data_IF_236855381696
#
_entry.id   IF_236855381696
#
_cell.length_a   1.000
_cell.length_b   1.000
_cell.length_c   1.000
_cell.angle_alpha   90.00
_cell.angle_beta   90.00
_cell.angle_gamma   90.00
#
_symmetry.space_group_name_H-M   'P 1'
#
loop_
_entity.id
_entity.type
_entity.pdbx_description
1 polymer ?
#
# COMPACT_ATOMS: atom_id res chain seq x y z
N UNK A 1 0.89 6.08 6.75
CA UNK A 1 -0.26 6.80 7.09
C UNK A 1 -1.34 6.67 6.17
N UNK A 2 -0.92 7.09 4.41
CA UNK A 2 -2.24 7.04 3.73
C UNK A 2 -2.65 5.53 3.47
N UNK A 3 -2.35 4.99 3.44
CA UNK A 3 -3.07 2.97 3.59
C UNK A 3 -3.86 3.24 5.00
N UNK A 4 -3.88 4.07 6.00
CA UNK A 4 -4.64 3.49 7.55
C UNK A 4 -5.97 4.85 6.96
N UNK A 5 -5.33 5.88 6.54
CA UNK A 5 -5.99 7.04 6.32
C UNK A 5 -7.30 6.61 5.15
N UNK A 6 -6.89 5.77 4.07
CA UNK A 6 -7.93 6.02 2.75
C UNK A 6 -8.47 4.40 2.99
N UNK A 7 -8.17 3.28 3.77
CA UNK A 7 -8.87 1.71 3.86
C UNK A 7 -9.00 1.75 5.35
N UNK A 8 -8.25 2.38 6.43
CA UNK A 8 -8.76 1.60 7.93
C UNK A 8 -9.55 3.19 8.04
N UNK A 9 -9.52 3.97 8.23
CA UNK A 9 -10.78 5.03 8.25
C UNK A 9 -11.79 4.77 7.86
N UNK A 10 -12.37 3.93 6.67
CA UNK A 10 -13.51 3.74 5.86
C UNK A 10 -13.91 2.49 6.66
N UNK A 11 -13.27 1.65 7.16
CA UNK A 11 -13.22 0.73 8.19
C UNK A 11 -14.20 1.07 9.77
N UNK A 12 -12.92 1.36 10.21
CA UNK A 12 -13.20 2.80 11.61
C UNK A 12 -14.43 3.41 11.86
N UNK A 13 -14.90 3.76 10.46
CA UNK A 13 -16.27 5.23 11.13
C UNK A 13 -17.57 4.43 10.23
N UNK A 14 -17.23 3.15 9.68
CA UNK A 14 -18.60 2.02 9.51
C UNK A 14 -19.20 1.21 10.79
N UNK A 15 -17.91 1.40 11.87
CA UNK A 15 -18.75 0.61 13.09
C UNK A 15 -19.09 1.18 13.63
N UNK A 16 -20.49 1.01 14.66
CA UNK A 16 -20.91 1.45 15.44
C UNK A 16 -20.24 1.55 16.65
N UNK A 17 -20.36 2.78 17.25
CA UNK A 17 -19.27 3.39 18.41
C UNK A 17 -18.90 2.24 19.50
N UNK A 18 -20.78 1.74 19.67
CA UNK A 18 -20.61 0.56 20.95
C UNK A 18 -19.72 -0.59 20.89
N UNK A 19 -19.62 -0.98 19.26
CA UNK A 19 -18.75 -2.52 18.72
C UNK A 19 -17.01 -2.02 18.94
N UNK A 20 -17.16 -0.54 18.37
CA UNK A 20 -15.61 -0.08 18.31
C UNK A 20 -14.73 0.16 19.31
N UNK A 21 -15.50 0.71 20.20
CA UNK A 21 -14.83 0.70 21.78
C UNK A 21 -14.52 -0.44 22.04
N UNK A 22 -15.49 -2.00 22.00
CA UNK A 22 -15.45 -2.99 22.11
C UNK A 22 -14.04 -3.55 21.34
N UNK A 23 -14.01 -3.41 19.83
CA UNK A 23 -12.73 -3.99 19.33
C UNK A 23 -11.59 -3.25 19.66
N UNK A 24 -11.74 -1.97 20.38
CA UNK A 24 -10.15 -1.77 20.75
C UNK A 24 -9.75 -2.01 21.52
N UNK A 25 -10.59 -2.83 22.93
CA UNK A 25 -10.22 -3.24 24.37
C UNK A 25 -9.40 -4.86 23.68
N UNK A 26 -10.00 -5.86 22.66
CA UNK A 26 -9.43 -6.74 22.55
C UNK A 26 -7.86 -6.46 22.24
N UNK A 27 -7.89 -5.45 21.32
CA UNK A 27 -6.31 -4.82 20.59
C UNK A 27 -5.35 -4.99 21.91
N UNK A 28 -4.04 -6.32 21.95
CA UNK A 28 -3.11 -5.97 22.83
C UNK A 28 -2.00 -5.13 22.90
N UNK A 29 -1.36 -5.14 21.34
CA UNK A 29 -0.89 -4.02 21.54
C UNK A 29 -0.73 -2.51 21.47
N UNK A 30 -0.73 -1.25 22.49
CA UNK A 30 -1.04 -0.42 22.58
C UNK A 30 -1.13 0.40 21.74
N UNK A 31 0.25 0.85 20.65
CA UNK A 31 0.35 1.63 19.41
C UNK A 31 -0.45 0.88 18.43
N UNK A 32 -0.89 -0.23 18.13
CA UNK A 32 -2.26 -0.55 16.74
C UNK A 32 -3.38 0.15 17.47
N UNK A 33 -3.89 0.01 19.13
CA UNK A 33 -5.00 0.89 19.75
C UNK A 33 -5.26 2.05 19.25
N UNK A 34 -3.74 2.85 19.49
CA UNK A 34 -3.77 4.38 18.79
C UNK A 34 -3.69 4.55 17.35
N UNK A 35 -2.98 3.57 16.52
CA UNK A 35 -3.36 4.00 15.23
C UNK A 35 -4.76 3.91 14.72
N UNK A 36 -5.59 2.65 15.35
CA UNK A 36 -6.95 2.52 15.07
C UNK A 36 -7.92 3.37 15.23
N UNK A 37 -7.90 4.10 16.83
CA UNK A 37 -8.56 5.15 17.26
C UNK A 37 -8.01 6.62 16.24
N UNK A 38 -6.86 6.68 16.01
CA UNK A 38 -6.44 8.03 15.25
C UNK A 38 -6.83 7.62 13.65
N UNK A 39 -6.99 6.30 13.21
CA UNK A 39 -7.88 6.35 11.75
C UNK A 39 -9.25 6.60 11.65
N UNK A 40 -10.01 6.46 13.29
CA UNK A 40 -11.27 6.96 13.21
C UNK A 40 -11.57 7.81 13.33
N UNK A 41 -10.49 9.05 13.73
CA UNK A 41 -10.71 10.60 13.98
C UNK A 41 -10.08 11.15 12.89
N UNK A 42 -9.38 10.39 11.51
CA UNK A 42 -8.54 11.35 10.97
C UNK A 42 -7.37 11.38 11.07
N UNK A 43 -6.26 11.50 9.97
CA UNK A 43 -4.86 12.14 10.17
C UNK A 43 -5.36 13.27 9.60
N UNK A 44 -3.93 14.60 10.25
CA UNK A 44 -3.63 15.91 9.77
C UNK A 44 -3.42 15.97 8.54
N UNK A 45 -3.79 16.93 7.87
CA UNK A 45 -3.07 17.58 6.57
C UNK A 45 -1.53 17.29 6.37
N UNK A 46 -0.99 18.02 7.71
CA UNK A 46 0.80 17.82 7.47
C UNK A 46 1.00 16.47 7.36
N UNK A 47 0.06 15.34 8.46
CA UNK A 47 0.76 14.36 8.33
C UNK A 47 0.52 13.21 7.10
N UNK A 48 -0.26 13.60 5.98
CA UNK A 48 -0.87 13.56 4.80
C UNK A 48 0.41 14.10 3.91
N UNK A 49 0.65 14.99 4.06
CA UNK A 49 1.90 16.23 3.43
C UNK A 49 3.15 15.00 3.25
N UNK A 50 3.44 14.54 4.87
CA UNK A 50 4.59 14.66 5.21
C UNK A 50 4.65 12.87 4.67
N UNK A 51 3.67 11.75 4.89
CA UNK A 51 3.63 10.85 3.87
C UNK A 51 3.49 10.47 2.96
N UNK A 52 3.17 11.86 2.03
CA UNK A 52 3.37 11.61 0.87
C UNK A 52 4.67 11.92 0.05
N UNK A 53 6.15 12.99 0.86
CA UNK A 53 6.83 13.34 0.94
C UNK A 53 7.74 11.54 0.90
N UNK A 54 7.29 11.21 1.53
CA UNK A 54 8.10 9.97 1.85
C UNK A 54 8.19 9.10 0.95
N UNK A 55 6.38 8.82 -0.38
CA UNK A 55 6.26 7.70 -0.75
C UNK A 55 7.22 8.31 -2.48
N UNK A 56 7.12 9.74 -2.88
CA UNK A 56 7.86 10.47 -3.81
C UNK A 56 9.28 10.01 -3.47
N UNK A 57 10.34 10.08 -2.21
CA UNK A 57 11.23 10.23 -2.41
C UNK A 57 11.49 8.27 -2.45
N UNK A 58 10.59 7.31 -1.71
CA UNK A 58 10.51 6.07 -2.18
C UNK A 58 11.01 5.19 -3.82
N UNK A 59 10.09 6.43 -4.44
CA UNK A 59 9.35 6.24 -5.64
C UNK A 59 10.99 6.67 -6.66
N UNK A 60 11.58 7.52 -6.63
CA UNK A 60 13.32 8.26 -6.59
C UNK A 60 13.89 7.34 -6.41
N UNK A 61 14.01 6.81 -5.81
CA UNK A 61 15.06 5.79 -4.46
C UNK A 61 14.93 4.40 -5.75
N UNK A 62 13.53 4.19 -5.54
CA UNK A 62 13.29 2.80 -6.22
C UNK A 62 13.52 2.80 -7.84
N UNK A 63 13.54 3.67 -8.52
CA UNK A 63 13.53 4.39 -10.06
C UNK A 63 15.27 3.74 -10.44
N UNK A 64 15.92 5.16 -9.51
CA UNK A 64 17.66 4.82 -9.77
C UNK A 64 18.38 3.63 -9.13
N UNK A 65 17.52 2.98 -8.52
CA UNK A 65 18.34 1.56 -8.24
C UNK A 65 17.78 0.60 -9.34
N UNK A 66 16.63 0.86 -9.70
CA UNK A 66 16.74 -0.13 -11.12
C UNK A 66 17.13 0.40 -12.56
N UNK A 67 17.97 1.04 -12.43
CA UNK A 67 18.55 2.20 -13.14
C UNK A 67 19.83 1.52 -13.42
N UNK A 68 20.51 0.53 -12.33
CA UNK A 68 21.54 0.38 -11.93
C UNK A 68 21.62 -1.33 -12.01
N UNK A 69 20.56 -1.66 -11.66
CA UNK A 69 20.52 -3.71 -11.13
C UNK A 69 19.01 -3.54 -11.54
N UNK A 70 18.93 -4.97 -11.96
CA UNK A 70 18.21 -6.11 -12.85
C UNK A 70 16.60 -5.88 -12.47
N UNK A 71 17.09 -5.97 -10.48
CA UNK A 71 16.30 -6.10 -9.15
C UNK A 71 17.11 -5.14 -7.94
N UNK A 72 15.77 -5.57 -6.72
CA UNK A 72 15.97 -4.49 -5.82
C UNK A 72 17.66 -4.50 -4.95
N UNK A 73 18.02 -6.07 -5.46
CA UNK A 73 19.29 -6.31 -4.52
C UNK A 73 20.50 -6.59 -5.59
N UNK A 74 20.33 -6.29 -6.86
CA UNK A 74 21.34 -6.97 -7.71
C UNK A 74 20.69 -7.94 -9.07
N UNK A 75 21.76 -8.39 -9.43
CA UNK A 75 21.31 -9.07 -10.92
C UNK A 75 19.93 -10.51 -10.38
N UNK A 76 20.09 -10.51 -9.16
CA UNK A 76 18.95 -11.58 -8.96
C UNK A 76 17.55 -11.84 -8.33
N UNK A 77 16.27 -12.42 -8.23
CA UNK A 77 15.31 -11.57 -7.81
C UNK A 77 15.30 -12.37 -6.22
N UNK A 78 15.25 -11.67 -5.10
CA UNK A 78 15.08 -11.95 -3.71
C UNK A 78 14.29 -11.42 -3.02
N UNK A 79 14.36 -11.71 -1.44
CA UNK A 79 13.21 -11.58 -1.23
C UNK A 79 13.24 -9.70 -0.42
N UNK A 80 13.77 -8.91 -1.44
CA UNK A 80 13.49 -7.36 -1.45
C UNK A 80 12.51 -7.17 -2.05
N UNK A 81 12.87 -7.96 -3.56
CA UNK A 81 11.76 -7.59 -4.33
C UNK A 81 10.21 -8.23 -3.71
N UNK A 82 10.27 -9.02 -3.22
CA UNK A 82 9.06 -9.91 -2.49
C UNK A 82 8.30 -8.74 -1.59
N UNK A 83 9.51 -8.58 -0.64
CA UNK A 83 8.77 -7.42 0.35
C UNK A 83 8.10 -6.01 -0.09
N UNK A 84 9.03 -5.40 -1.18
CA UNK A 84 8.67 -4.45 -1.79
C UNK A 84 7.33 -4.30 -2.80
N UNK A 85 7.52 -5.90 -3.30
CA UNK A 85 6.33 -5.93 -4.59
C UNK A 85 4.77 -5.87 -3.49
N UNK A 86 4.53 -6.43 -2.45
CA UNK A 86 4.00 -6.75 -1.26
C UNK A 86 3.02 -5.50 -0.81
N UNK A 87 4.13 -4.87 -0.32
CA UNK A 87 4.06 -3.64 0.66
C UNK A 87 3.87 -2.31 -0.38
N UNK A 88 4.05 -2.13 -1.53
CA UNK A 88 4.90 -0.85 -1.96
C UNK A 88 4.12 -0.71 -3.54
N UNK A 89 5.28 -1.85 -4.33
CA UNK A 89 5.58 -1.92 -5.90
C UNK A 89 4.08 -2.03 -6.53
N UNK A 90 3.11 -3.11 -6.14
CA UNK A 90 2.02 -3.56 -6.80
C UNK A 90 1.13 -2.61 -6.81
N UNK A 91 1.14 -1.60 -6.04
CA UNK A 91 -0.54 -0.85 -5.40
C UNK A 91 -0.07 0.80 -5.89
N UNK A 92 1.06 1.10 -6.01
CA UNK A 92 1.40 2.55 -5.74
C UNK A 92 0.60 3.77 -7.07
N UNK A 93 1.16 2.91 -8.12
CA UNK A 93 0.15 3.78 -8.86
C UNK A 93 -1.53 3.96 -9.01
N UNK A 94 -2.04 2.65 -8.54
CA UNK A 94 -3.61 2.90 -8.35
C UNK A 94 -4.21 3.53 -6.74
N UNK A 95 -3.21 3.67 -6.18
CA UNK A 95 -3.13 4.19 -4.63
C UNK A 95 -2.91 5.90 -4.80
N UNK A 96 -1.85 6.14 -5.87
CA UNK A 96 -1.55 7.41 -6.04
C UNK A 96 -1.48 8.04 -7.02
N UNK A 97 -2.99 8.06 -7.93
CA UNK A 97 -2.92 8.32 -9.52
C UNK A 97 -2.35 9.71 -10.02
N UNK A 98 -2.38 10.33 -9.16
CA UNK A 98 -1.82 11.82 -9.36
C UNK A 98 -0.54 12.41 -9.11
N UNK A 99 0.39 11.38 -8.96
CA UNK A 99 1.56 10.78 -9.07
C UNK A 99 2.26 10.60 -10.35
N UNK A 100 1.29 10.32 -11.19
CA UNK A 100 1.63 10.06 -12.67
C UNK A 100 3.30 8.56 -12.78
N UNK A 101 3.10 7.58 -12.00
CA UNK A 101 4.05 6.68 -11.91
C UNK A 101 4.79 6.37 -12.82
N UNK A 102 3.38 6.12 -13.80
CA UNK A 102 4.58 5.43 -15.33
C UNK A 102 5.32 6.61 -15.68
N UNK A 103 4.97 7.60 -15.60
CA UNK A 103 6.07 8.74 -16.32
C UNK A 103 7.23 8.94 -15.09
N UNK A 104 7.35 9.21 -13.96
CA UNK A 104 8.00 9.57 -12.77
C UNK A 104 9.03 8.52 -13.00
N UNK A 105 8.78 7.07 -12.83
CA UNK A 105 9.44 5.74 -12.32
C UNK A 105 8.96 4.72 -13.08
N UNK A 106 9.50 4.86 -14.40
CA UNK A 106 8.79 4.05 -15.94
C UNK A 106 9.47 2.60 -15.56
N UNK A 107 10.87 2.39 -14.75
CA UNK A 107 11.86 1.29 -14.21
C UNK A 107 10.79 0.51 -13.16
N UNK A 108 10.37 1.33 -12.59
CA UNK A 108 9.44 0.47 -10.96
C UNK A 108 8.23 -0.28 -12.35
N UNK A 109 7.73 0.29 -13.11
CA UNK A 109 6.86 -0.03 -13.56
C UNK A 109 7.28 -1.45 -14.50
N UNK A 110 8.28 -1.57 -15.54
CA UNK A 110 8.81 -2.62 -15.62
C UNK A 110 9.03 -3.72 -14.59
N UNK A 111 10.27 -3.42 -13.58
CA UNK A 111 9.96 -3.75 -12.72
C UNK A 111 9.08 -4.77 -12.34
N UNK A 112 7.78 -4.07 -11.58
CA UNK A 112 6.24 -4.60 -11.31
C UNK A 112 5.78 -5.52 -12.38
N UNK A 113 6.04 -5.42 -13.21
CA UNK A 113 5.09 -6.38 -14.80
C UNK A 113 6.29 -7.54 -14.61
N UNK A 114 7.23 -7.18 -14.56
CA UNK A 114 8.57 -8.60 -14.36
C UNK A 114 8.27 -9.25 -13.30
N UNK A 115 7.72 -8.69 -12.13
CA UNK A 115 7.72 -9.64 -10.62
C UNK A 115 6.01 -9.97 -10.67
N UNK A 116 5.04 -9.44 -11.51
CA UNK A 116 3.77 -10.02 -11.84
C UNK A 116 3.98 -11.25 -12.57
N UNK A 117 4.77 -11.35 -13.50
CA UNK A 117 4.97 -12.20 -14.74
C UNK A 117 5.26 -13.74 -14.43
N UNK A 118 5.88 -13.70 -13.04
CA UNK A 118 6.36 -14.51 -12.32
C UNK A 118 5.53 -16.01 -12.01
N UNK A 119 5.66 -17.07 -12.21
CA UNK A 119 4.82 -18.13 -12.12
C UNK A 119 3.48 -17.92 -10.79
N UNK A 120 4.46 -17.99 -10.13
CA UNK A 120 4.32 -18.42 -8.62
C UNK A 120 3.48 -16.95 -8.30
N UNK A 121 3.89 -15.70 -8.21
CA UNK A 121 3.21 -14.42 -7.99
C UNK A 121 2.05 -14.25 -9.05
N UNK A 122 1.58 -14.66 -10.48
CA UNK A 122 0.51 -14.44 -10.99
C UNK A 122 -0.53 -15.72 -10.88
N UNK A 123 0.22 -17.11 -10.03
CA UNK A 123 -0.96 -17.89 -8.96
C UNK A 123 -1.33 -17.30 -8.18
N UNK A 124 -0.40 -16.44 -6.93
CA UNK A 124 -1.03 -16.10 -6.10
C UNK A 124 -1.89 -14.85 -6.23
N UNK A 125 -1.90 -14.39 -7.34
CA UNK A 125 -2.57 -12.96 -7.59
C UNK A 125 -4.27 -13.64 -8.46
N UNK A 126 -4.69 -14.60 -8.46
CA UNK A 126 -5.52 -15.54 -8.98
C UNK A 126 -6.24 -16.00 -7.51
N UNK A 127 -6.27 -15.35 -6.51
CA UNK A 127 -6.91 -15.84 -5.63
C UNK A 127 -8.05 -14.56 -5.38
N UNK A 128 -9.27 -15.33 -4.57
CA UNK A 128 -9.99 -14.38 -4.25
C UNK A 128 -9.96 -13.11 -3.39
N UNK A 129 -10.39 -11.99 -3.91
CA UNK A 129 -10.44 -10.92 -3.39
C UNK A 129 -11.40 -10.79 -2.14
N UNK A 130 -10.61 -10.92 -0.91
CA UNK A 130 -11.64 -11.01 0.25
C UNK A 130 -11.61 -10.16 1.30
N UNK A 131 -11.12 -8.78 0.26
CA UNK A 131 -11.13 -7.41 0.62
C UNK A 131 -12.67 -7.24 1.06
N UNK A 132 -13.07 -6.32 2.07
CA UNK A 132 -14.73 -5.96 1.96
C UNK A 132 -14.89 -4.91 0.64
N UNK A 133 -16.26 -5.27 0.42
CA UNK A 133 -16.68 -4.25 -0.80
C UNK A 133 -16.15 -2.72 -0.66
N UNK A 134 -16.88 -2.15 0.39
CA UNK A 134 -16.92 -0.85 0.22
C UNK A 134 -15.24 -0.10 0.08
N UNK A 135 -14.57 -1.12 0.03
CA UNK A 135 -13.07 -0.62 -0.03
C UNK A 135 -12.37 -1.27 -1.47
N UNK A 136 -13.44 -2.17 -2.03
CA UNK A 136 -12.90 -2.64 -3.32
C UNK A 136 -12.71 -1.49 -4.41
N UNK A 137 -13.35 -0.16 -3.82
CA UNK A 137 -12.48 1.14 -4.86
C UNK A 137 -11.07 0.77 -5.42
N UNK A 138 -10.20 0.26 -4.41
CA UNK A 138 -8.82 -0.03 -5.22
C UNK A 138 -8.56 -1.21 -5.89
N UNK A 139 -8.93 -2.21 -5.68
CA UNK A 139 -8.69 -3.11 -6.56
C UNK A 139 -8.99 -2.96 -7.85
N UNK A 140 -10.30 -2.32 -8.16
CA UNK A 140 -10.78 -1.51 -9.06
C UNK A 140 -12.28 -2.35 -9.82
N UNK A 141 -12.79 -2.71 -8.95
CA UNK A 141 -14.06 -3.26 -9.09
C UNK A 141 -15.37 -2.34 -9.31
N UNK A 142 -14.56 -0.78 -8.09
CA UNK A 142 -16.03 0.63 -8.07
C UNK A 142 -14.96 1.42 -8.66
N UNK A 143 -15.45 2.28 -10.05
CA UNK A 143 -15.26 3.47 -10.35
C UNK A 143 -15.89 4.30 -9.40
#
# INVERSE_FOLDING_TARGET
MHGWHRMVGVIARNIESGDFEKLLETIPLPDQRKKWATARSGFSEADLVNATAKIEYALDKIEKQLGETKWLAGGTYTLADINFYAHCGAMVERMFPEMEVAKRAPRLCEWRDRVAARPAVAEALKSEDRTAPGLRVWSGEVR
#
